data_IF_572042298006
#
_entry.id   IF_572042298006
#
_cell.length_a   1.000
_cell.length_b   1.000
_cell.length_c   1.000
_cell.angle_alpha   90.00
_cell.angle_beta   90.00
_cell.angle_gamma   90.00
#
_symmetry.space_group_name_H-M   'P 1'
#
loop_
_entity.id
_entity.type
_entity.pdbx_description
1 polymer ?
#
# COMPACT_ATOMS: atom_id res chain seq x y z
N UNK A 1 19.96 41.54 13.59
CA UNK A 1 19.54 40.26 12.86
C UNK A 1 20.24 39.49 12.81
N UNK A 2 19.79 38.60 12.26
CA UNK A 2 20.29 36.96 11.94
C UNK A 2 20.01 36.64 10.72
N UNK A 3 20.50 36.63 9.46
CA UNK A 3 20.49 36.14 7.87
C UNK A 3 20.32 34.75 7.43
N UNK A 4 19.68 33.65 7.53
CA UNK A 4 20.23 32.52 7.11
C UNK A 4 19.65 32.21 5.39
N UNK A 5 20.62 31.27 4.33
CA UNK A 5 20.16 31.02 3.16
C UNK A 5 19.00 29.77 3.90
N UNK A 6 18.23 29.08 3.12
CA UNK A 6 17.21 28.73 2.89
C UNK A 6 17.69 27.69 1.46
N UNK A 7 17.89 26.67 1.64
CA UNK A 7 18.60 25.74 0.54
C UNK A 7 17.76 24.21 0.02
N UNK A 8 17.79 23.79 -1.29
CA UNK A 8 17.02 23.23 -1.30
C UNK A 8 18.46 22.02 -1.82
N UNK A 9 18.03 20.87 -1.29
CA UNK A 9 19.06 19.70 -0.95
C UNK A 9 18.34 18.32 -1.47
N UNK A 10 18.79 17.96 -2.80
CA UNK A 10 17.91 16.07 -3.17
C UNK A 10 18.79 15.70 -2.74
N UNK A 11 20.26 15.82 -2.56
CA UNK A 11 20.64 14.51 -1.71
C UNK A 11 20.61 13.91 -0.59
N UNK A 12 19.56 15.15 0.27
CA UNK A 12 18.71 14.43 1.74
C UNK A 12 17.86 13.52 1.12
N UNK A 13 17.15 14.00 0.35
CA UNK A 13 16.14 13.13 -0.02
C UNK A 13 16.42 11.45 -0.06
N UNK A 14 17.34 11.16 -1.06
CA UNK A 14 18.19 9.61 -1.30
C UNK A 14 18.75 8.98 0.19
N UNK A 15 19.14 10.02 1.46
CA UNK A 15 19.09 9.58 2.34
C UNK A 15 18.59 9.20 3.23
N UNK A 16 17.04 9.98 3.48
CA UNK A 16 15.94 9.69 4.04
C UNK A 16 15.53 8.79 3.37
N UNK A 17 15.24 8.66 1.93
CA UNK A 17 14.58 7.03 1.48
C UNK A 17 14.87 5.85 2.06
N UNK A 18 16.59 6.16 1.62
CA UNK A 18 17.46 4.62 2.25
C UNK A 18 17.20 4.08 3.85
N UNK A 19 17.09 5.36 4.65
CA UNK A 19 16.79 4.96 5.95
C UNK A 19 15.46 4.83 6.26
N UNK A 20 14.16 5.27 5.60
CA UNK A 20 13.23 5.25 6.39
C UNK A 20 12.38 4.35 5.44
N UNK A 21 12.81 3.19 4.46
CA UNK A 21 12.57 2.73 3.80
C UNK A 21 10.92 3.23 2.61
N UNK A 22 11.04 4.47 1.89
CA UNK A 22 10.49 5.09 1.61
C UNK A 22 11.06 5.52 0.03
N UNK A 23 10.35 5.49 -0.77
CA UNK A 23 10.03 5.66 -2.26
C UNK A 23 9.78 7.25 -2.84
N UNK A 24 9.95 8.52 -1.89
CA UNK A 24 9.42 9.51 -2.37
C UNK A 24 10.28 10.22 -3.30
N UNK A 25 9.76 10.76 -4.40
CA UNK A 25 10.87 11.53 -5.78
C UNK A 25 10.80 13.04 -4.83
N UNK A 26 11.47 13.56 -5.65
CA UNK A 26 11.85 14.84 -5.45
C UNK A 26 10.78 16.14 -6.18
N UNK A 27 10.08 16.41 -5.84
CA UNK A 27 9.22 17.52 -6.47
C UNK A 27 9.80 18.48 -7.98
N UNK A 28 9.35 18.23 -9.06
CA UNK A 28 9.40 18.76 -10.26
C UNK A 28 9.70 19.84 -10.08
N UNK A 29 11.27 19.84 -11.32
CA UNK A 29 12.45 21.71 -10.83
C UNK A 29 11.40 22.95 -10.94
N UNK A 30 10.74 22.72 -12.09
CA UNK A 30 9.44 23.74 -12.33
C UNK A 30 8.96 24.17 -11.23
N UNK A 31 8.61 23.25 -10.02
CA UNK A 31 7.32 23.43 -9.24
C UNK A 31 8.63 23.47 -7.57
N UNK A 32 9.59 23.78 -8.01
CA UNK A 32 10.63 23.48 -6.71
C UNK A 32 10.56 25.46 -6.34
N UNK A 33 10.64 25.61 -4.72
CA UNK A 33 10.87 26.71 -4.42
C UNK A 33 12.04 27.12 -4.86
N UNK A 34 12.29 28.43 -4.92
CA UNK A 34 13.74 28.98 -5.09
C UNK A 34 14.60 29.48 -4.05
N UNK A 35 15.55 29.08 -3.74
CA UNK A 35 16.81 29.27 -2.34
C UNK A 35 16.24 30.54 -1.96
N UNK A 36 16.08 30.76 -0.92
CA UNK A 36 15.41 31.80 -0.05
C UNK A 36 16.42 32.52 0.88
N UNK A 37 15.99 33.41 1.33
CA UNK A 37 16.77 33.62 3.41
C UNK A 37 15.53 34.15 4.25
N UNK A 38 16.00 33.41 5.23
CA UNK A 38 14.96 33.61 6.45
C UNK A 38 16.05 34.83 6.95
N UNK A 39 15.11 35.79 7.92
CA UNK A 39 15.77 37.10 8.74
C UNK A 39 15.08 37.19 9.96
N UNK A 40 15.68 36.82 11.16
CA UNK A 40 15.39 37.24 12.44
C UNK A 40 15.70 38.21 12.64
N UNK A 41 14.18 39.25 12.91
CA UNK A 41 15.04 40.35 13.67
C UNK A 41 15.65 40.85 14.61
N UNK A 42 16.03 41.30 14.94
CA UNK A 42 17.18 41.72 16.47
C UNK A 42 16.03 42.18 17.28
N UNK A 43 15.84 40.90 18.19
CA UNK A 43 15.10 41.06 19.85
C UNK A 43 13.94 39.92 19.62
N UNK A 44 13.78 39.41 18.15
CA UNK A 44 13.29 38.33 18.17
C UNK A 44 13.84 37.04 17.96
N UNK A 45 13.46 35.59 18.79
CA UNK A 45 13.55 34.59 19.22
C UNK A 45 13.67 33.69 17.68
N UNK A 46 12.58 34.10 16.87
CA UNK A 46 12.09 32.89 15.54
C UNK A 46 11.66 34.01 14.53
N UNK A 47 11.91 33.26 13.40
CA UNK A 47 11.59 33.62 12.10
C UNK A 47 10.64 32.16 11.44
N UNK A 48 9.03 32.65 10.51
CA UNK A 48 8.54 31.48 9.31
C UNK A 48 9.63 31.90 8.02
N UNK A 49 9.41 31.04 7.49
CA UNK A 49 9.67 30.58 6.30
C UNK A 49 8.62 29.99 5.95
N UNK A 50 7.82 30.40 5.01
CA UNK A 50 6.77 29.86 3.98
C UNK A 50 7.16 29.23 2.99
N UNK A 51 6.66 27.99 2.68
CA UNK A 51 6.68 27.19 1.70
C UNK A 51 5.62 27.62 0.73
N UNK A 52 5.30 27.79 -0.58
CA UNK A 52 3.94 27.69 -1.27
C UNK A 52 4.72 26.32 -1.98
N UNK A 53 3.44 25.55 -2.78
CA UNK A 53 4.00 24.32 -4.04
C UNK A 53 1.83 24.98 -3.95
N UNK A 54 2.20 24.66 -5.77
CA UNK A 54 0.55 25.29 -6.13
C UNK A 54 -0.06 23.63 -6.29
N UNK A 55 -1.43 22.91 -6.99
CA UNK A 55 -1.64 22.21 -7.02
C UNK A 55 -1.31 21.49 -8.04
N UNK A 56 -0.98 20.19 -7.53
CA UNK A 56 -0.29 19.17 -8.96
C UNK A 56 -1.25 17.79 -8.81
N UNK A 57 -0.82 17.05 -9.62
CA UNK A 57 -1.50 16.02 -9.93
C UNK A 57 -0.33 15.32 -9.71
N UNK A 58 -0.21 14.20 -9.04
CA UNK A 58 0.51 12.96 -8.43
C UNK A 58 0.97 11.88 -9.04
N UNK A 59 -0.27 11.39 -9.69
CA UNK A 59 -0.26 10.27 -10.65
C UNK A 59 0.21 9.01 -9.36
N UNK A 60 0.25 8.74 -8.24
CA UNK A 60 0.45 7.69 -7.61
C UNK A 60 2.13 7.94 -6.92
N UNK A 61 2.64 9.73 -7.31
CA UNK A 61 4.24 9.41 -6.72
C UNK A 61 3.73 10.56 -5.43
N UNK A 62 4.42 9.70 -4.73
CA UNK A 62 5.16 10.70 -3.23
C UNK A 62 6.41 11.65 -3.39
N UNK A 63 5.90 12.36 -3.53
CA UNK A 63 7.07 14.03 -3.80
C UNK A 63 7.11 14.57 -2.24
N UNK A 64 8.35 14.78 -2.67
CA UNK A 64 8.84 15.57 -1.28
C UNK A 64 9.67 16.59 -1.70
N UNK A 65 10.21 17.58 -0.84
CA UNK A 65 10.95 19.19 -0.99
C UNK A 65 11.95 18.80 0.29
N UNK A 66 13.12 18.30 0.08
CA UNK A 66 14.22 18.27 1.17
C UNK A 66 14.86 19.76 1.14
N UNK A 67 14.98 20.38 2.04
CA UNK A 67 15.03 21.55 2.40
C UNK A 67 16.67 20.99 3.89
N UNK A 68 17.52 22.50 3.55
CA UNK A 68 18.50 22.34 4.56
C UNK A 68 18.62 23.88 4.39
N UNK A 69 19.24 24.64 5.78
CA UNK A 69 20.06 25.97 6.48
C UNK A 69 21.35 25.86 5.44
N UNK A 70 21.21 26.62 4.28
CA UNK A 70 22.53 26.69 4.03
C UNK A 70 22.94 28.14 4.97
N UNK A 71 24.57 28.74 4.25
CA UNK A 71 25.21 30.20 4.87
C UNK A 71 24.61 30.78 6.09
N UNK A 72 25.06 30.65 6.96
CA UNK A 72 24.63 32.29 7.65
C UNK A 72 25.18 33.67 6.73
N UNK A 73 24.44 34.24 6.23
CA UNK A 73 24.55 35.60 5.83
C UNK A 73 25.34 36.46 6.66
N UNK A 74 23.93 36.44 8.06
CA UNK A 74 24.25 37.34 8.70
C UNK A 74 24.34 36.91 10.41
N UNK A 75 24.65 37.99 11.20
CA UNK A 75 24.97 36.99 12.52
C UNK A 75 25.91 36.54 13.05
N UNK A 76 26.41 35.98 14.12
CA UNK A 76 27.06 34.87 15.09
C UNK A 76 26.37 34.02 15.65
N UNK A 77 26.08 32.99 14.23
CA UNK A 77 25.09 31.72 15.13
C UNK A 77 25.64 30.72 14.36
N UNK A 78 25.96 29.58 15.41
CA UNK A 78 25.86 28.39 14.68
C UNK A 78 24.95 27.72 14.60
N UNK A 79 25.09 26.90 13.72
CA UNK A 79 23.93 25.82 13.27
C UNK A 79 23.83 24.77 14.46
N UNK A 80 22.48 24.19 14.65
CA UNK A 80 22.44 22.53 14.60
C UNK A 80 22.50 21.83 13.35
N UNK A 81 23.47 20.84 13.37
CA UNK A 81 23.37 19.92 12.65
C UNK A 81 22.56 18.80 12.50
N UNK A 82 21.84 18.34 13.51
CA UNK A 82 20.51 17.79 13.64
C UNK A 82 19.60 18.38 13.61
N UNK A 83 19.19 19.84 13.48
CA UNK A 83 17.91 20.37 13.13
C UNK A 83 18.24 21.22 11.86
N UNK A 84 19.36 20.99 11.11
CA UNK A 84 19.06 22.19 9.85
C UNK A 84 18.41 21.49 8.64
N UNK A 85 18.26 20.07 8.71
CA UNK A 85 17.51 19.51 7.47
C UNK A 85 16.32 18.96 7.75
N UNK A 86 15.86 19.12 6.75
CA UNK A 86 13.78 19.30 6.66
C UNK A 86 13.26 18.39 5.47
N UNK A 87 12.04 17.50 5.64
CA UNK A 87 11.71 17.00 4.61
C UNK A 87 10.04 16.92 5.01
N UNK A 88 9.60 17.66 3.53
CA UNK A 88 8.42 17.78 3.55
C UNK A 88 7.97 17.32 2.35
N UNK A 89 7.24 16.23 3.08
CA UNK A 89 6.58 15.29 2.22
C UNK A 89 5.52 15.69 1.49
N UNK A 90 5.13 15.99 0.51
CA UNK A 90 3.54 16.12 -0.07
C UNK A 90 2.82 15.33 -1.09
N UNK A 91 2.44 14.70 0.46
CA UNK A 91 1.50 13.36 0.65
C UNK A 91 -0.43 14.02 0.32
N UNK A 92 -0.96 13.50 -0.48
CA UNK A 92 -1.98 13.44 -0.51
C UNK A 92 -2.83 12.06 0.17
N UNK A 93 -3.50 11.95 1.09
CA UNK A 93 -4.18 10.52 1.48
C UNK A 93 -4.71 10.05 0.80
N UNK A 94 -5.45 9.00 0.72
CA UNK A 94 -6.37 8.50 -0.51
C UNK A 94 -7.91 8.94 -0.17
N UNK A 95 -8.62 9.31 -0.94
CA UNK A 95 -9.84 9.69 -0.28
C UNK A 95 -10.74 9.22 -2.04
N UNK A 96 -11.27 7.59 -2.08
CA UNK A 96 -11.36 6.79 -3.16
C UNK A 96 -12.77 6.37 -3.15
N UNK A 97 -13.47 5.93 -4.03
CA UNK A 97 -14.51 5.26 -4.13
C UNK A 97 -14.14 3.63 -4.15
N UNK A 98 -15.17 3.15 -3.47
CA UNK A 98 -14.91 2.00 -2.78
C UNK A 98 -16.22 1.13 -3.47
N UNK A 99 -15.66 -0.04 -4.34
CA UNK A 99 -16.63 -1.10 -4.78
C UNK A 99 -17.21 -2.26 -3.43
N UNK A 100 -18.40 -2.43 -3.52
CA UNK A 100 -18.64 -3.44 -2.32
C UNK A 100 -19.06 -4.87 -2.91
N UNK A 101 -18.07 -5.72 -3.24
CA UNK A 101 -18.51 -7.21 -3.71
C UNK A 101 -19.64 -7.90 -2.71
N UNK A 102 -20.38 -8.02 -3.92
CA UNK A 102 -21.73 -8.82 -3.13
C UNK A 102 -21.68 -10.15 -2.53
N UNK A 103 -21.72 -10.47 -1.47
CA UNK A 103 -21.88 -12.01 -1.31
C UNK A 103 -22.94 -13.26 -2.05
N UNK A 104 -22.16 -14.20 -2.28
CA UNK A 104 -23.06 -15.14 -3.46
C UNK A 104 -23.17 -14.89 -4.62
N UNK A 105 -22.51 -13.61 -4.95
CA UNK A 105 -22.95 -12.99 -6.24
C UNK A 105 -21.98 -12.77 -7.34
N UNK A 106 -20.74 -12.74 -6.97
CA UNK A 106 -19.86 -11.90 -7.80
C UNK A 106 -18.38 -12.30 -7.48
N UNK A 107 -17.75 -13.41 -8.25
CA UNK A 107 -15.95 -13.35 -8.11
C UNK A 107 -15.50 -12.45 -8.97
N UNK A 108 -14.33 -11.51 -8.36
CA UNK A 108 -13.76 -10.91 -9.22
C UNK A 108 -12.50 -11.72 -9.62
N UNK A 109 -12.01 -12.06 -11.25
CA UNK A 109 -11.35 -12.67 -11.76
C UNK A 109 -10.58 -11.80 -12.62
N UNK A 110 -9.28 -11.82 -12.45
CA UNK A 110 -8.18 -11.13 -13.61
C UNK A 110 -8.30 -11.68 -15.20
N UNK A 111 -8.05 -10.72 -16.02
CA UNK A 111 -7.56 -11.20 -17.11
C UNK A 111 -6.13 -11.31 -17.82
N UNK A 112 -5.86 -12.26 -18.35
CA UNK A 112 -6.59 -13.45 -18.74
C UNK A 112 -6.70 -14.39 -17.42
N UNK A 113 -7.94 -15.28 -17.39
CA UNK A 113 -7.72 -16.06 -16.38
C UNK A 113 -6.78 -17.05 -16.01
N UNK A 114 -5.89 -17.10 -17.11
CA UNK A 114 -4.73 -18.22 -17.05
C UNK A 114 -3.61 -17.55 -17.19
N UNK A 115 -2.59 -18.40 -17.17
CA UNK A 115 -1.43 -18.39 -17.69
C UNK A 115 -0.41 -16.70 -18.08
N UNK A 116 -0.83 -16.48 -16.59
CA UNK A 116 0.32 -15.11 -16.46
C UNK A 116 1.60 -15.61 -16.59
N UNK A 117 2.24 -17.19 -16.16
CA UNK A 117 3.50 -17.55 -16.30
C UNK A 117 4.75 -16.96 -14.81
N UNK A 118 3.93 -15.70 -14.28
CA UNK A 118 4.99 -14.92 -13.73
C UNK A 118 5.38 -15.95 -12.27
N UNK A 119 6.84 -16.19 -12.49
CA UNK A 119 7.47 -16.76 -11.32
C UNK A 119 8.10 -15.95 -10.48
N UNK A 120 8.13 -16.19 -8.89
CA UNK A 120 9.28 -15.01 -8.57
C UNK A 120 9.44 -15.78 -6.82
N UNK A 121 10.28 -15.45 -6.54
CA UNK A 121 11.38 -15.84 -5.30
C UNK A 121 10.74 -15.56 -3.81
N UNK A 122 10.28 -14.05 -4.12
CA UNK A 122 9.89 -13.22 -2.71
C UNK A 122 8.43 -12.52 -3.51
N UNK A 123 7.08 -12.32 -2.87
CA UNK A 123 6.34 -11.30 -3.09
C UNK A 123 5.28 -10.70 -1.89
N UNK A 124 4.89 -10.00 -2.56
CA UNK A 124 3.60 -9.06 -1.48
C UNK A 124 2.64 -8.69 -2.20
N UNK A 125 1.28 -9.17 -1.44
CA UNK A 125 -0.13 -8.98 -1.75
C UNK A 125 -1.12 -8.10 -0.50
N UNK A 126 -0.90 -6.88 -1.11
CA UNK A 126 -1.64 -5.63 -0.09
C UNK A 126 -3.26 -5.29 -0.22
N UNK A 127 -3.79 -5.28 0.32
CA UNK A 127 -5.51 -4.65 0.44
C UNK A 127 -5.96 -4.00 1.65
N UNK A 128 -6.45 -2.87 1.20
CA UNK A 128 -8.00 -2.55 2.07
C UNK A 128 -9.12 -3.38 1.80
N UNK A 129 -9.18 -4.04 3.48
CA UNK A 129 -10.44 -4.96 3.27
C UNK A 129 -11.58 -4.45 4.37
N UNK A 130 -12.67 -4.55 4.11
CA UNK A 130 -13.67 -4.75 5.02
C UNK A 130 -14.90 -5.44 4.82
N UNK A 131 -15.50 -6.41 5.95
CA UNK A 131 -16.57 -7.34 5.90
C UNK A 131 -17.35 -6.85 6.62
N UNK A 132 -18.54 -6.65 6.14
CA UNK A 132 -19.57 -6.72 7.35
C UNK A 132 -20.26 -7.91 7.96
N UNK A 133 -19.47 -8.67 8.17
CA UNK A 133 -19.76 -10.17 8.54
C UNK A 133 -19.10 -11.20 8.67
N UNK A 134 -18.86 -12.18 9.46
CA UNK A 134 -18.26 -13.04 9.31
C UNK A 134 -19.11 -14.51 9.81
N UNK A 135 -20.11 -14.75 8.89
CA UNK A 135 -21.25 -15.36 9.25
C UNK A 135 -21.18 -16.94 8.74
N UNK A 136 -20.13 -16.98 7.92
CA UNK A 136 -19.50 -18.59 7.71
C UNK A 136 -18.11 -18.43 7.07
N UNK A 137 -17.39 -19.76 7.39
CA UNK A 137 -16.11 -20.16 7.27
C UNK A 137 -15.68 -19.90 5.43
N UNK A 138 -14.71 -19.83 5.32
CA UNK A 138 -13.86 -20.22 3.72
C UNK A 138 -14.30 -19.00 2.94
N UNK A 139 -14.58 -17.95 3.23
CA UNK A 139 -14.85 -16.70 2.42
C UNK A 139 -13.31 -15.96 1.93
N UNK A 140 -12.83 -16.46 0.73
CA UNK A 140 -11.59 -16.32 0.44
C UNK A 140 -12.31 -15.06 -0.21
N UNK A 141 -10.79 -13.92 -0.08
CA UNK A 141 -10.88 -13.15 -0.43
C UNK A 141 -9.68 -12.54 -1.87
N UNK A 142 -8.69 -13.54 -1.70
CA UNK A 142 -7.57 -14.10 -2.74
C UNK A 142 -7.38 -15.44 -2.93
N UNK A 143 -7.21 -15.91 -4.59
CA UNK A 143 -6.85 -17.26 -4.49
C UNK A 143 -6.14 -16.83 -6.43
N UNK A 144 -4.88 -17.80 -6.03
CA UNK A 144 -3.83 -17.69 -7.10
C UNK A 144 -3.17 -19.68 -7.08
N UNK A 145 -3.27 -19.60 -8.34
CA UNK A 145 -1.96 -20.90 -8.29
C UNK A 145 -2.76 -21.85 -7.94
N UNK A 146 -2.51 -23.15 -7.96
CA UNK A 146 -2.65 -24.43 -7.70
C UNK A 146 -1.32 -25.44 -6.94
N UNK A 147 -1.64 -26.30 -5.62
CA UNK A 147 -0.63 -27.10 -5.49
C UNK A 147 0.18 -26.31 -4.17
N UNK A 148 1.52 -26.46 -4.91
CA UNK A 148 2.63 -26.42 -4.31
C UNK A 148 3.04 -24.40 -4.23
N UNK A 149 2.05 -23.85 -5.33
CA UNK A 149 1.64 -22.39 -5.61
C UNK A 149 0.87 -21.84 -5.59
N UNK A 150 -0.14 -22.70 -4.62
CA UNK A 150 -1.57 -22.13 -4.28
C UNK A 150 -1.43 -20.96 -3.31
N UNK A 151 -2.13 -20.35 -3.12
CA UNK A 151 -2.64 -18.60 -2.34
C UNK A 151 -4.00 -18.50 -2.33
N UNK A 152 -4.37 -18.67 -0.86
CA UNK A 152 -5.42 -18.97 -0.19
C UNK A 152 -5.66 -18.18 0.46
N UNK A 153 -6.39 -17.21 0.77
CA UNK A 153 -6.36 -16.00 1.96
C UNK A 153 -7.88 -15.89 2.31
N UNK A 154 -8.41 -16.73 3.36
CA UNK A 154 -9.98 -16.57 3.74
C UNK A 154 -10.26 -15.81 4.78
N UNK A 155 -11.59 -15.72 5.21
CA UNK A 155 -11.57 -15.33 6.50
C UNK A 155 -12.59 -16.85 7.00
N UNK A 156 -12.19 -17.13 8.23
CA UNK A 156 -12.60 -18.31 8.75
C UNK A 156 -12.16 -19.81 8.16
N UNK A 157 -11.97 -21.01 8.95
CA UNK A 157 -11.97 -21.96 8.74
C UNK A 157 -12.44 -23.27 9.29
N UNK A 158 -12.45 -23.68 10.03
CA UNK A 158 -13.14 -25.05 10.75
C UNK A 158 -13.78 -24.56 12.13
N UNK A 159 -12.56 -23.72 12.45
CA UNK A 159 -13.10 -23.57 14.12
C UNK A 159 -14.06 -22.10 14.75
N UNK A 160 -14.76 -21.79 15.10
CA UNK A 160 -16.05 -20.86 15.19
C UNK A 160 -15.10 -20.08 16.29
N UNK A 161 -15.79 -18.58 16.23
CA UNK A 161 -16.27 -17.57 15.35
C UNK A 161 -15.06 -17.41 14.34
N UNK A 162 -16.05 -17.25 12.82
CA UNK A 162 -15.05 -17.14 11.86
C UNK A 162 -14.67 -15.71 11.64
N UNK A 163 -14.73 -14.82 12.40
CA UNK A 163 -13.78 -13.28 12.58
C UNK A 163 -12.95 -13.45 12.71
N UNK A 164 -11.82 -14.37 11.75
CA UNK A 164 -10.14 -14.28 12.08
C UNK A 164 -9.50 -14.69 10.24
N UNK A 165 -8.62 -14.28 9.78
CA UNK A 165 -8.31 -14.37 8.35
C UNK A 165 -7.27 -15.28 8.86
N UNK A 166 -6.98 -16.27 7.30
CA UNK A 166 -6.31 -17.75 7.31
C UNK A 166 -5.59 -17.69 6.22
N UNK A 167 -4.10 -17.11 6.06
CA UNK A 167 -3.47 -17.83 4.67
C UNK A 167 -3.26 -19.21 5.03
N UNK A 168 -3.58 -19.98 3.41
CA UNK A 168 -2.74 -21.11 2.85
C UNK A 168 -1.80 -20.67 1.65
N UNK A 169 -0.47 -21.37 1.77
CA UNK A 169 0.18 -21.16 0.72
C UNK A 169 1.79 -21.70 1.17
N UNK A 170 1.73 -22.40 0.26
CA UNK A 170 3.16 -23.78 0.15
C UNK A 170 3.49 -24.68 0.96
N UNK A 171 1.81 -25.41 0.71
CA UNK A 171 2.18 -26.29 1.90
C UNK A 171 1.60 -26.28 3.47
N UNK A 172 1.88 -24.79 3.68
CA UNK A 172 1.48 -24.55 4.72
C UNK A 172 0.51 -23.36 5.39
N UNK A 173 -0.37 -23.24 6.20
CA UNK A 173 -1.07 -22.41 6.95
C UNK A 173 -0.90 -21.20 7.86
N UNK A 174 -1.60 -20.39 8.22
CA UNK A 174 -1.43 -19.61 9.53
C UNK A 174 -2.58 -18.60 9.75
N UNK A 175 -3.21 -18.47 10.53
CA UNK A 175 -4.41 -17.46 11.34
C UNK A 175 -3.78 -16.32 11.65
N UNK A 176 -4.63 -15.33 11.54
CA UNK A 176 -4.66 -13.93 12.63
C UNK A 176 -4.16 -14.27 14.02
N UNK A 177 -3.37 -13.41 14.75
CA UNK A 177 -3.51 -13.72 15.80
C UNK A 177 -4.48 -12.84 17.05
N UNK A 178 -5.59 -12.21 16.24
CA UNK A 178 -6.64 -11.88 17.19
C UNK A 178 -7.55 -11.83 16.12
N UNK A 179 -9.00 -11.16 16.94
CA UNK A 179 -10.19 -11.67 16.63
C UNK A 179 -10.25 -10.24 15.09
N UNK A 180 -11.46 -10.30 14.85
CA UNK A 180 -11.97 -9.43 13.42
C UNK A 180 -12.97 -8.88 13.85
N UNK A 181 -13.13 -7.84 13.79
CA UNK A 181 -14.58 -6.87 13.92
C UNK A 181 -15.41 -6.45 12.76
N UNK A 182 -16.36 -6.81 12.38
CA UNK A 182 -17.33 -6.74 11.43
C UNK A 182 -17.60 -4.90 11.22
N UNK A 183 -17.45 -4.47 9.57
CA UNK A 183 -17.49 -3.16 9.21
C UNK A 183 -16.68 -1.86 9.74
N UNK A 184 -15.40 -2.87 10.07
CA UNK A 184 -14.17 -2.05 10.18
C UNK A 184 -13.32 -2.43 9.13
N UNK A 185 -12.23 -1.38 8.84
CA UNK A 185 -11.37 -1.64 7.87
C UNK A 185 -10.00 -2.18 8.35
N UNK A 186 -9.51 -2.99 7.35
CA UNK A 186 -8.14 -3.48 7.82
C UNK A 186 -6.98 -3.69 6.54
N UNK A 187 -6.04 -2.53 6.67
CA UNK A 187 -5.04 -3.25 5.53
C UNK A 187 -4.18 -4.42 6.12
N UNK A 188 -4.29 -5.58 4.84
CA UNK A 188 -3.44 -6.43 5.29
C UNK A 188 -2.60 -6.37 4.17
N UNK A 189 -1.21 -7.29 4.39
CA UNK A 189 -0.32 -7.22 3.55
C UNK A 189 0.45 -8.78 3.81
N UNK A 190 0.28 -9.64 2.96
CA UNK A 190 0.99 -10.95 2.68
C UNK A 190 1.95 -10.96 2.04
N UNK A 191 3.22 -10.55 2.71
CA UNK A 191 4.72 -10.44 2.55
C UNK A 191 5.59 -12.31 2.66
N UNK A 192 5.79 -12.96 1.49
CA UNK A 192 6.65 -13.74 1.35
C UNK A 192 8.22 -13.48 1.06
N UNK A 193 9.15 -13.69 2.07
CA UNK A 193 10.52 -13.24 1.48
C UNK A 193 11.61 -14.70 1.24
N UNK A 194 10.84 -15.59 0.79
CA UNK A 194 11.53 -16.97 -0.04
C UNK A 194 11.97 -17.82 1.49
N UNK A 195 11.34 -17.54 2.66
CA UNK A 195 11.35 -18.25 3.27
C UNK A 195 10.41 -18.14 4.49
N UNK A 196 9.96 -17.28 4.97
CA UNK A 196 8.56 -16.83 5.59
C UNK A 196 7.80 -16.24 5.44
N UNK A 197 6.47 -16.67 5.59
CA UNK A 197 5.33 -15.56 4.96
C UNK A 197 4.91 -14.76 6.54
N UNK A 198 4.67 -13.95 6.63
CA UNK A 198 4.25 -12.98 7.37
C UNK A 198 3.30 -11.99 6.76
N UNK A 199 2.16 -12.14 8.04
CA UNK A 199 0.77 -11.21 8.31
C UNK A 199 0.79 -9.78 8.50
N UNK A 200 0.52 -9.17 8.31
CA UNK A 200 1.18 -7.61 8.48
C UNK A 200 -0.80 -7.27 8.23
N UNK A 201 -1.12 -6.23 9.70
CA UNK A 201 -2.67 -5.87 10.05
C UNK A 201 -2.31 -4.13 10.19
N UNK A 202 -2.89 -3.44 9.17
CA UNK A 202 -2.23 -1.86 9.82
C UNK A 202 -1.21 -1.34 9.51
N UNK A 203 0.03 -2.35 8.72
CA UNK A 203 1.08 -1.92 8.59
C UNK A 203 2.35 -2.46 9.60
N UNK A 204 1.22 -3.17 10.72
CA UNK A 204 1.98 -3.78 11.95
C UNK A 204 2.02 -5.22 11.52
N UNK A 205 3.17 -6.06 11.66
CA UNK A 205 3.17 -7.21 12.20
C UNK A 205 2.46 -8.00 13.11
N UNK A 206 1.21 -9.16 12.36
CA UNK A 206 0.22 -9.78 13.00
C UNK A 206 0.95 -11.02 13.62
N UNK A 207 1.21 -11.96 12.44
CA UNK A 207 1.62 -13.23 12.49
C UNK A 207 2.47 -13.63 11.27
N UNK A 208 3.45 -14.69 11.59
CA UNK A 208 3.93 -15.41 10.59
C UNK A 208 4.26 -16.97 10.69
N UNK A 209 4.79 -17.50 9.53
CA UNK A 209 4.89 -18.48 9.91
C UNK A 209 6.15 -19.06 8.64
N UNK A 210 6.87 -20.70 8.80
CA UNK A 210 7.67 -21.02 7.83
C UNK A 210 7.63 -22.25 6.60
N UNK A 211 6.49 -21.47 5.49
CA UNK A 211 6.01 -22.72 4.96
C UNK A 211 6.79 -23.87 4.62
N UNK A 212 6.20 -25.16 4.23
CA UNK A 212 7.44 -26.29 4.18
C UNK A 212 7.71 -25.67 2.81
N UNK A 213 9.04 -25.52 2.12
CA UNK A 213 9.74 -25.14 1.18
C UNK A 213 8.87 -26.10 -0.36
N UNK A 214 8.53 -25.18 -1.17
CA UNK A 214 8.11 -25.79 -2.56
C UNK A 214 9.23 -26.06 -3.20
N UNK A 215 9.04 -27.01 -4.25
CA UNK A 215 10.39 -27.38 -5.09
C UNK A 215 10.54 -26.05 -5.41
N UNK A 216 11.80 -25.52 -5.16
CA UNK A 216 12.83 -24.66 -6.03
C UNK A 216 12.55 -23.31 -5.26
N UNK A 217 11.40 -23.26 -4.03
CA UNK A 217 11.44 -21.75 -3.18
C UNK A 217 10.52 -20.69 -3.93
N UNK A 218 10.37 -20.89 -5.26
CA UNK A 218 9.18 -19.82 -5.70
C UNK A 218 7.74 -20.02 -6.00
N UNK A 219 7.11 -19.01 -6.00
CA UNK A 219 5.78 -19.19 -6.22
C UNK A 219 5.31 -18.61 -7.81
N UNK A 220 4.31 -19.35 -8.10
CA UNK A 220 4.13 -18.93 -9.67
C UNK A 220 2.67 -18.32 -9.43
N UNK A 221 2.68 -17.07 -10.33
CA UNK A 221 1.16 -16.92 -10.52
C UNK A 221 0.52 -16.61 -11.45
N UNK A 222 -0.47 -17.63 -12.17
CA UNK A 222 -1.31 -17.83 -13.26
C UNK A 222 -2.14 -17.00 -13.74
N UNK A 223 -2.82 -16.76 -12.49
CA UNK A 223 -3.97 -15.42 -12.10
C UNK A 223 -4.29 -15.05 -10.72
N UNK A 224 -5.50 -14.13 -10.54
CA UNK A 224 -5.81 -13.75 -9.55
C UNK A 224 -7.21 -13.83 -9.45
N UNK A 225 -7.59 -14.68 -8.61
CA UNK A 225 -9.43 -14.20 -8.08
C UNK A 225 -9.31 -13.69 -6.40
N UNK A 226 -10.18 -12.15 -6.62
CA UNK A 226 -10.41 -11.39 -5.50
C UNK A 226 -11.79 -11.86 -5.24
N UNK A 227 -12.18 -12.62 -4.35
CA UNK A 227 -13.82 -12.91 -3.71
C UNK A 227 -13.91 -13.93 -4.40
N UNK A 228 -13.26 -14.96 -3.95
CA UNK A 228 -13.96 -16.11 -4.83
C UNK A 228 -14.20 -17.90 -3.90
N UNK A 229 -14.80 -17.84 -3.54
CA UNK A 229 -15.59 -19.03 -2.54
C UNK A 229 -16.81 -19.00 -3.13
N UNK A 230 -17.64 -18.70 -3.81
CA UNK A 230 -19.09 -19.27 -4.70
C UNK A 230 -20.01 -19.05 -3.41
N UNK A 231 -20.13 -20.47 -3.42
CA UNK A 231 -21.72 -20.68 -2.16
C UNK A 231 -21.52 -20.29 -0.41
N UNK A 232 -19.78 -19.97 -0.71
CA UNK A 232 -19.20 -20.04 0.58
C UNK A 232 -18.95 -18.31 0.65
N UNK A 233 -18.99 -17.60 -0.14
CA UNK A 233 -19.26 -15.93 0.68
C UNK A 233 -20.29 -16.05 0.53
N UNK A 234 -20.64 -15.46 1.41
CA UNK A 234 -22.31 -15.03 2.14
C UNK A 234 -22.13 -13.37 2.13
N UNK A 235 -20.66 -12.78 3.21
CA UNK A 235 -21.18 -11.40 3.51
C UNK A 235 -20.50 -10.83 2.94
N UNK A 236 -21.01 -9.43 2.68
CA UNK A 236 -20.89 -8.43 1.55
C UNK A 236 -18.66 -7.77 2.16
N UNK A 237 -18.22 -7.69 1.19
CA UNK A 237 -16.76 -7.38 0.84
C UNK A 237 -16.54 -6.07 -0.09
N UNK A 238 -16.15 -5.04 1.01
CA UNK A 238 -15.53 -3.66 0.36
C UNK A 238 -14.18 -4.01 0.23
N UNK A 239 -13.52 -3.36 -0.77
CA UNK A 239 -12.06 -3.57 -1.02
C UNK A 239 -11.40 -2.54 -2.10
N UNK A 240 -10.65 -2.61 -1.50
CA UNK A 240 -9.92 -1.46 -2.22
C UNK A 240 -7.83 -1.28 -2.11
N UNK A 241 -7.29 -0.62 -3.10
CA UNK A 241 -5.90 -0.63 -3.22
C UNK A 241 -5.18 -2.49 -3.31
N UNK A 242 -5.72 -2.80 -3.74
CA UNK A 242 -5.11 -4.19 -4.32
C UNK A 242 -4.06 -3.93 -4.85
N UNK A 243 -2.79 -4.64 -4.19
CA UNK A 243 -1.49 -4.81 -4.90
C UNK A 243 -0.69 -6.10 -4.86
N UNK A 244 -0.17 -6.07 -6.00
CA UNK A 244 0.50 -7.51 -6.30
C UNK A 244 2.03 -7.14 -6.36
N UNK A 245 2.75 -7.58 -5.63
CA UNK A 245 4.56 -7.01 -6.01
C UNK A 245 4.95 -8.44 -6.04
N UNK A 246 6.17 -8.01 -7.36
CA UNK A 246 7.37 -9.35 -6.76
C UNK A 246 8.57 -9.18 -6.20
N UNK A 247 8.09 -8.65 -4.92
CA UNK A 247 9.37 -8.53 -3.92
C UNK A 247 8.71 -8.87 -2.62
N UNK A 248 9.46 -9.04 -1.41
CA UNK A 248 9.07 -8.69 -0.13
C UNK A 248 9.28 -7.26 0.42
N UNK A 249 8.12 -6.90 0.71
CA UNK A 249 8.12 -5.87 1.20
C UNK A 249 8.60 -5.12 2.62
N UNK A 250 8.75 -4.50 3.55
CA UNK A 250 9.39 -4.13 4.70
C UNK A 250 8.14 -3.43 5.32
N UNK A 251 8.08 -4.07 6.65
CA UNK A 251 6.99 -3.46 7.48
C UNK A 251 7.15 -1.63 7.57
N UNK A 252 8.53 -0.98 7.42
CA UNK A 252 8.00 0.33 7.30
C UNK A 252 7.73 0.95 5.86
N UNK A 253 8.04 0.29 4.91
CA UNK A 253 7.40 0.16 3.49
C UNK A 253 5.96 0.16 3.77
N UNK A 254 4.82 -0.75 4.28
CA UNK A 254 3.80 -0.96 4.13
C UNK A 254 2.77 -0.27 4.61
N UNK A 255 3.41 0.27 6.47
CA UNK A 255 2.94 1.25 6.96
C UNK A 255 2.78 3.06 6.40
N UNK A 256 4.03 2.72 5.82
CA UNK A 256 4.27 4.61 4.98
C UNK A 256 3.43 4.08 4.14
N UNK A 257 3.14 3.61 3.43
CA UNK A 257 2.55 3.22 1.69
C UNK A 257 1.12 3.24 1.84
N UNK A 258 0.47 2.34 2.97
CA UNK A 258 -0.87 2.07 3.09
C UNK A 258 -1.86 2.85 3.04
N UNK A 259 -1.67 5.02 3.12
CA UNK A 259 -2.67 5.65 2.93
C UNK A 259 -2.42 6.21 1.93
N UNK A 260 -1.66 5.89 0.75
CA UNK A 260 -1.56 6.41 -0.04
C UNK A 260 -1.28 5.81 -1.44
N UNK A 261 -1.43 6.50 -3.15
CA UNK A 261 -1.46 5.94 -4.04
C UNK A 261 0.24 5.80 -4.08
N UNK A 262 0.47 4.49 -4.81
CA UNK A 262 1.65 3.94 -5.27
C UNK A 262 1.77 4.09 -6.79
N UNK A 263 3.29 4.55 -6.89
CA UNK A 263 3.64 4.75 -8.32
C UNK A 263 2.84 3.07 -9.15
N UNK A 264 2.10 3.52 -10.21
CA UNK A 264 1.93 2.40 -11.32
C UNK A 264 2.84 2.16 -11.98
N UNK A 265 4.15 2.55 -12.26
CA UNK A 265 5.17 2.52 -13.31
C UNK A 265 6.24 1.96 -12.02
N UNK A 266 6.33 1.79 -10.89
CA UNK A 266 6.78 0.99 -10.15
C UNK A 266 7.40 -0.67 -10.73
N UNK A 267 8.71 -0.93 -11.23
CA UNK A 267 8.74 -1.68 -11.50
C UNK A 267 8.75 -3.43 -10.76
N UNK A 268 8.77 -3.11 -9.62
CA UNK A 268 8.20 -4.00 -9.00
C UNK A 268 6.76 -4.44 -8.70
N UNK A 269 5.83 -4.04 -9.13
CA UNK A 269 4.41 -4.54 -9.35
C UNK A 269 4.69 -5.20 -10.27
N UNK A 270 3.58 -6.35 -10.08
CA UNK A 270 2.48 -7.23 -11.01
C UNK A 270 1.93 -6.60 -11.47
N UNK A 271 0.91 -6.11 -10.37
CA UNK A 271 -0.63 -5.64 -10.79
C UNK A 271 -1.15 -4.75 -9.99
N UNK A 272 -1.94 -3.44 -9.61
CA UNK A 272 -2.18 -2.81 -8.96
C UNK A 272 -3.66 -2.42 -9.63
N UNK A 273 -4.51 -2.56 -8.32
CA UNK A 273 -5.91 -2.71 -8.76
C UNK A 273 -6.24 -1.24 -8.09
N UNK A 274 -6.95 -0.24 -8.33
CA UNK A 274 -6.83 0.30 -7.34
C UNK A 274 -8.45 0.49 -6.97
N UNK A 275 -9.27 -0.18 -7.59
CA UNK A 275 -10.69 -0.34 -7.48
C UNK A 275 -11.42 0.51 -7.08
N UNK A 276 -11.44 2.10 -7.79
CA UNK A 276 -11.87 3.24 -7.54
C UNK A 276 -12.49 3.85 -8.65
N UNK A 277 -12.90 3.22 -9.86
CA UNK A 277 -13.27 3.56 -10.89
C UNK A 277 -15.05 4.44 -10.19
N UNK A 278 -15.51 3.80 -9.34
CA UNK A 278 -16.89 4.66 -8.99
C UNK A 278 -18.43 4.02 -9.74
N UNK A 279 -18.38 3.19 -10.41
CA UNK A 279 -19.22 2.33 -10.82
C UNK A 279 -18.79 1.42 -12.06
N UNK A 280 -19.72 0.49 -12.24
CA UNK A 280 -19.07 -0.33 -12.76
C UNK A 280 -18.95 -1.82 -12.61
N UNK A 281 -18.22 -3.13 -12.98
CA UNK A 281 -17.93 -4.56 -12.52
C UNK A 281 -17.08 -4.83 -13.27
N UNK A 282 -15.22 -3.30 -13.68
CA UNK A 282 -14.45 -3.55 -14.69
C UNK A 282 -13.20 -2.80 -13.54
N UNK A 283 -12.08 -3.85 -13.13
CA UNK A 283 -11.37 -2.92 -12.44
C UNK A 283 -10.13 -2.74 -13.35
N UNK A 284 -9.65 -1.42 -13.40
CA UNK A 284 -8.38 -1.45 -14.47
C UNK A 284 -6.89 -1.88 -13.73
N UNK A 285 -5.96 -2.67 -13.64
CA UNK A 285 -5.09 -2.62 -13.71
C UNK A 285 -4.14 -1.74 -13.92
N UNK A 286 -3.66 -1.06 -12.86
CA UNK A 286 -2.98 0.82 -13.22
C UNK A 286 -1.78 0.47 -13.51
N UNK A 287 -1.02 -0.92 -13.34
CA UNK A 287 0.64 -0.68 -14.07
C UNK A 287 0.51 -1.04 -15.58
N UNK A 288 -0.72 -1.16 -16.35
CA UNK A 288 -0.63 -1.54 -18.12
C UNK A 288 0.09 -2.89 -18.13
N UNK A 289 0.32 -3.97 -16.95
CA UNK A 289 0.93 -5.01 -17.44
C UNK A 289 -0.31 -5.91 -17.83
N UNK A 290 -1.74 -5.13 -18.27
CA UNK A 290 -2.48 -6.10 -18.28
C UNK A 290 -3.46 -7.24 -18.12
N UNK A 291 -3.52 -7.10 -16.49
CA UNK A 291 -3.98 -7.74 -15.37
C UNK A 291 -5.38 -7.29 -15.17
N UNK A 292 -5.93 -6.79 -16.00
CA UNK A 292 -7.36 -6.12 -15.91
C UNK A 292 -8.25 -7.07 -15.56
N UNK A 293 -9.62 -6.53 -14.31
CA UNK A 293 -10.18 -7.59 -13.32
C UNK A 293 -11.69 -7.23 -13.85
N UNK A 294 -12.46 -8.18 -13.71
CA UNK A 294 -14.07 -8.08 -13.66
C UNK A 294 -14.82 -8.84 -12.66
N UNK A 295 -15.67 -8.66 -12.49
CA UNK A 295 -16.40 -9.09 -11.37
C UNK A 295 -17.98 -9.90 -12.59
N UNK A 296 -17.87 -11.09 -11.98
CA UNK A 296 -18.90 -11.91 -12.90
C UNK A 296 -20.59 -11.66 -12.56
N UNK A 297 -20.74 -10.99 -11.37
CA UNK A 297 -21.54 -10.50 -11.38
C UNK A 297 -22.02 -9.05 -10.78
N UNK A 298 -23.22 -8.45 -10.37
CA UNK A 298 -23.39 -6.96 -10.04
C UNK A 298 -22.88 -7.08 -8.31
N UNK A 299 -22.07 -5.90 -8.49
CA UNK A 299 -21.81 -5.35 -7.04
C UNK A 299 -23.04 -4.99 -5.85
N UNK A 300 -22.68 -5.14 -4.99
CA UNK A 300 -23.77 -4.66 -3.95
C UNK A 300 -23.76 -3.25 -3.90
N UNK A 301 -23.27 -2.19 -4.15
CA UNK A 301 -23.44 -0.76 -4.24
C UNK A 301 -21.53 -0.39 -4.62
N UNK A 302 -21.48 1.31 -5.09
CA UNK A 302 -20.39 1.52 -4.81
C UNK A 302 -20.12 2.45 -3.51
N UNK A 303 -19.10 2.73 -2.62
CA UNK A 303 -19.45 3.63 -1.78
C UNK A 303 -18.24 4.78 -2.13
N UNK A 304 -18.23 6.32 -2.16
CA UNK A 304 -17.65 7.07 -2.71
C UNK A 304 -16.87 7.79 -1.25
N UNK A 305 -15.73 8.44 -1.63
CA UNK A 305 -15.44 9.82 -0.42
C UNK A 305 -14.85 8.45 0.79
N UNK A 306 -14.19 7.67 0.40
CA UNK A 306 -13.98 6.56 1.84
C UNK A 306 -12.27 6.98 1.80
N UNK A 307 -11.74 7.55 3.14
CA UNK A 307 -10.94 7.70 3.57
C UNK A 307 -10.45 6.59 4.53
N UNK A 308 -9.14 5.86 4.50
CA UNK A 308 -8.95 4.85 5.68
C UNK A 308 -8.01 5.26 6.45
N UNK A 309 -7.81 6.70 6.81
CA UNK A 309 -6.94 7.10 7.82
C UNK A 309 -7.48 8.11 8.73
N UNK A 310 -8.68 7.88 8.94
CA UNK A 310 -9.33 8.35 10.17
C UNK A 310 -10.78 7.27 10.82
#
# INVERSE_FOLDING_TARGET
>A
DVEVEIQFSPELLAEYNATSGTEYEVLPADMLPKNATVIIPAGEISANYRLHVDDFVTNGITYAIPLTLGNVIKGNIVKSKAQSKFIYVLAKPLNVSVPVLRGNAGNVTTLPETDWGITVDAWTLEAWVRMDGYSINNQAIFTSGSNDHEIYIRFGDANRPYNYLQIKSLGGQKQTASDLEANTWYHWAFVYNGTTLTIYRNGKQDTFFDPPAPKGGSVRFDFMKIVDSGSYFRNNCAMSQVRLWKVARTESEIANNMYFEVNPKNPNLIALWPMDEGDGTSFRDATGNGHNATSNGALQRWEHNIRFDK
#
